data_IF_633587448511
#
_entry.id   IF_633587448511
#
_cell.length_a   1.000
_cell.length_b   1.000
_cell.length_c   1.000
_cell.angle_alpha   90.00
_cell.angle_beta   90.00
_cell.angle_gamma   90.00
#
_symmetry.space_group_name_H-M   'P 1'
#
loop_
_entity.id
_entity.type
_entity.pdbx_description
1 polymer ?
#
# COMPACT_ATOMS: atom_id res chain seq x y z
N UNK A 1 7.57 7.13 12.89
CA UNK A 1 6.39 7.22 13.50
C UNK A 1 6.47 6.20 14.87
N UNK A 2 7.47 5.78 15.26
CA UNK A 2 8.14 5.18 16.30
C UNK A 2 7.56 3.42 16.34
N UNK A 3 7.08 2.74 15.46
CA UNK A 3 6.59 1.26 15.35
C UNK A 3 8.28 0.52 14.66
N UNK A 4 8.41 -0.28 15.67
CA UNK A 4 9.06 -0.84 15.05
C UNK A 4 8.21 -2.11 14.11
N UNK A 5 9.29 -2.22 12.95
CA UNK A 5 9.04 -3.44 11.45
C UNK A 5 10.06 -4.29 11.70
N UNK A 6 8.85 -5.51 11.36
CA UNK A 6 9.80 -6.91 10.91
C UNK A 6 9.15 -6.87 9.55
N UNK A 7 9.84 -8.36 8.72
CA UNK A 7 9.29 -8.66 7.87
C UNK A 7 10.17 -9.96 7.22
N UNK A 8 9.68 -10.56 6.35
CA UNK A 8 9.99 -11.46 5.59
C UNK A 8 9.74 -11.49 4.22
N UNK A 9 11.11 -11.62 3.04
CA UNK A 9 10.77 -11.99 1.88
C UNK A 9 12.12 -13.06 1.41
N UNK A 10 11.39 -13.65 0.34
CA UNK A 10 12.35 -14.75 -0.34
C UNK A 10 13.36 -14.38 -0.90
N UNK A 11 13.24 -12.93 -1.51
CA UNK A 11 14.01 -12.59 -2.52
C UNK A 11 14.86 -11.15 -1.69
N UNK A 12 16.16 -10.87 -1.91
CA UNK A 12 16.81 -10.12 -1.81
C UNK A 12 17.31 -9.07 -2.93
N UNK A 13 16.48 -7.83 -2.29
CA UNK A 13 16.62 -6.95 -3.40
C UNK A 13 16.88 -5.73 -2.74
N UNK A 14 16.96 -4.38 -3.34
CA UNK A 14 17.69 -3.36 -3.03
C UNK A 14 16.78 -2.60 -2.06
N UNK A 15 15.27 -2.74 -2.09
CA UNK A 15 14.84 -2.24 -1.21
C UNK A 15 14.31 -3.16 -0.05
N UNK A 16 14.37 -4.78 0.45
CA UNK A 16 14.88 -5.31 2.01
C UNK A 16 16.20 -4.92 2.04
N UNK A 17 17.20 -4.66 1.19
CA UNK A 17 18.45 -3.35 1.73
C UNK A 17 18.28 -2.65 2.66
N UNK A 18 17.13 -1.94 1.92
CA UNK A 18 16.88 -0.32 2.17
C UNK A 18 16.03 -0.10 3.36
N UNK A 19 15.28 -1.19 3.83
CA UNK A 19 14.43 -1.16 5.26
C UNK A 19 15.08 -2.29 6.28
N UNK A 20 16.60 -2.59 5.78
CA UNK A 20 17.40 -3.34 7.06
C UNK A 20 17.95 -1.64 7.41
N UNK A 21 18.38 -0.87 6.70
CA UNK A 21 19.19 0.30 6.40
C UNK A 21 18.26 1.01 7.34
N UNK A 22 17.05 1.12 7.29
CA UNK A 22 16.13 2.36 8.14
C UNK A 22 15.94 1.45 9.65
N UNK A 23 16.40 0.29 10.26
CA UNK A 23 16.54 -0.26 11.25
C UNK A 23 14.86 -1.35 11.20
N UNK A 24 14.29 -1.61 10.00
CA UNK A 24 14.00 -3.08 10.04
C UNK A 24 14.55 -4.41 9.96
N UNK A 25 14.14 -5.26 10.73
CA UNK A 25 14.45 -6.32 11.03
C UNK A 25 13.69 -7.62 9.59
N UNK A 26 14.71 -7.75 8.94
CA UNK A 26 14.20 -8.57 7.42
C UNK A 26 15.20 -9.77 7.55
N UNK A 27 13.60 -10.93 7.52
CA UNK A 27 14.11 -12.86 7.46
C UNK A 27 14.23 -13.14 5.99
N UNK A 28 15.03 -13.89 5.69
CA UNK A 28 15.61 -14.16 4.32
C UNK A 28 14.96 -15.93 4.22
N UNK A 29 13.65 -15.62 4.79
CA UNK A 29 12.34 -17.12 4.96
C UNK A 29 11.40 -16.87 5.53
N UNK A 30 10.09 -17.53 5.00
CA UNK A 30 8.84 -17.16 5.55
C UNK A 30 8.56 -18.60 6.19
N UNK A 31 8.90 -18.82 7.51
CA UNK A 31 8.69 -19.89 8.66
C UNK A 31 8.24 -19.84 9.40
N UNK A 32 7.82 -20.30 10.10
CA UNK A 32 7.06 -20.08 11.75
C UNK A 32 7.72 -19.62 12.68
N UNK A 33 9.51 -19.77 12.78
CA UNK A 33 10.66 -19.49 13.69
C UNK A 33 10.75 -18.27 13.64
N UNK A 34 10.17 -17.54 12.66
CA UNK A 34 10.44 -15.65 12.85
C UNK A 34 9.69 -15.01 13.36
N UNK A 35 8.67 -15.74 13.53
CA UNK A 35 7.39 -15.50 14.15
C UNK A 35 7.80 -15.54 16.15
N UNK A 36 8.16 -16.77 15.96
CA UNK A 36 8.54 -16.84 17.35
C UNK A 36 9.51 -15.80 17.92
N UNK A 37 10.81 -15.34 17.09
CA UNK A 37 11.77 -14.14 17.24
C UNK A 37 11.05 -13.00 17.42
N UNK A 38 10.23 -13.06 16.71
CA UNK A 38 9.64 -11.46 17.11
C UNK A 38 8.86 -11.32 18.02
N UNK A 39 7.99 -12.40 18.84
CA UNK A 39 7.44 -12.65 19.60
C UNK A 39 8.10 -12.52 21.11
N UNK A 40 9.70 -13.20 20.79
CA UNK A 40 10.21 -13.03 21.97
C UNK A 40 10.92 -12.08 21.81
N UNK A 41 11.40 -10.95 21.38
CA UNK A 41 12.08 -9.67 21.07
C UNK A 41 10.93 -8.41 21.45
N UNK A 42 9.78 -9.12 21.35
CA UNK A 42 9.05 -7.64 21.15
C UNK A 42 7.94 -8.48 22.18
N UNK A 43 8.35 -8.50 23.25
CA UNK A 43 7.63 -9.26 24.47
C UNK A 43 6.51 -8.01 25.22
N UNK A 44 5.15 -8.38 25.09
CA UNK A 44 4.17 -7.40 25.40
C UNK A 44 3.97 -6.05 24.59
N UNK A 45 4.16 -6.61 23.56
CA UNK A 45 3.68 -5.57 22.41
C UNK A 45 2.91 -5.47 21.41
N UNK A 46 1.78 -4.97 21.51
CA UNK A 46 0.80 -5.53 20.22
C UNK A 46 1.47 -5.74 19.08
N UNK A 47 1.35 -6.57 18.39
CA UNK A 47 1.79 -7.20 17.06
C UNK A 47 0.43 -7.22 16.15
N UNK A 48 1.06 -6.37 14.86
CA UNK A 48 -0.19 -6.55 13.59
C UNK A 48 0.68 -7.34 12.89
N UNK A 49 0.18 -8.61 11.90
CA UNK A 49 0.86 -8.93 11.07
C UNK A 49 0.16 -8.52 9.85
N UNK A 50 0.71 -8.03 8.87
CA UNK A 50 0.16 -7.26 7.94
C UNK A 50 0.64 -8.76 6.34
N UNK A 51 -0.32 -8.98 5.36
CA UNK A 51 -0.19 -9.25 4.53
C UNK A 51 -0.12 -8.97 3.07
N UNK A 52 0.32 -9.39 2.32
CA UNK A 52 -0.34 -8.84 0.62
C UNK A 52 -1.33 -9.69 0.20
N UNK A 53 -2.07 -9.78 -1.30
CA UNK A 53 -2.10 -10.90 -2.09
C UNK A 53 -1.20 -11.69 -2.50
N UNK A 54 -0.03 -11.72 -2.69
CA UNK A 54 1.00 -12.14 -2.88
C UNK A 54 1.00 -13.79 -2.42
N UNK A 55 0.84 -13.41 -1.00
CA UNK A 55 1.19 -14.36 -0.07
C UNK A 55 -0.19 -15.78 0.23
N UNK A 56 0.37 -16.73 -0.52
CA UNK A 56 -0.64 -17.93 -0.23
C UNK A 56 -0.91 -18.00 0.72
N UNK A 57 -1.91 -18.87 0.83
CA UNK A 57 -2.21 -19.49 1.86
C UNK A 57 -1.88 -20.73 2.69
N UNK A 58 -0.84 -21.28 2.17
CA UNK A 58 -0.24 -22.59 2.52
C UNK A 58 1.25 -21.69 3.13
N UNK A 59 1.61 -20.63 3.06
CA UNK A 59 2.50 -19.95 3.40
C UNK A 59 2.76 -20.13 5.41
N UNK A 60 3.78 -20.80 5.28
CA UNK A 60 4.10 -21.18 7.03
C UNK A 60 3.66 -20.05 7.90
N UNK A 61 4.31 -19.12 7.95
CA UNK A 61 3.99 -18.22 8.63
C UNK A 61 2.48 -17.60 8.69
N UNK A 62 1.79 -17.23 7.61
CA UNK A 62 0.36 -17.10 7.44
C UNK A 62 -0.13 -18.14 8.52
N UNK A 63 0.16 -19.50 7.92
CA UNK A 63 -0.62 -21.04 8.80
C UNK A 63 -0.64 -20.41 10.29
N UNK A 64 1.10 -20.44 10.78
CA UNK A 64 1.35 -20.04 12.14
C UNK A 64 0.96 -19.15 12.81
N UNK A 65 0.46 -18.28 12.17
CA UNK A 65 -0.49 -16.33 12.68
C UNK A 65 -2.21 -17.00 12.67
N UNK A 66 -2.51 -17.54 12.02
CA UNK A 66 -3.81 -18.09 11.74
C UNK A 66 -4.05 -19.29 13.07
N UNK A 67 -3.68 -20.11 12.94
CA UNK A 67 -3.50 -20.90 13.89
C UNK A 67 -3.31 -20.69 15.39
N UNK A 68 -2.41 -19.61 15.54
CA UNK A 68 -2.84 -18.65 16.98
C UNK A 68 -3.36 -17.60 16.87
N UNK A 69 -4.68 -17.19 16.51
CA UNK A 69 -5.42 -16.25 16.37
C UNK A 69 -4.52 -14.92 16.03
N UNK A 70 -3.30 -14.49 15.92
CA UNK A 70 -2.98 -13.51 15.32
C UNK A 70 -4.09 -12.20 14.71
N UNK A 71 -4.38 -11.10 14.89
CA UNK A 71 -4.92 -10.22 13.82
C UNK A 71 -4.12 -10.08 12.78
N UNK A 72 -4.95 -10.43 11.93
CA UNK A 72 -3.75 -10.80 10.23
C UNK A 72 -4.87 -9.28 9.29
N UNK A 73 -3.75 -8.61 8.88
CA UNK A 73 -4.48 -7.37 7.87
C UNK A 73 -3.72 -6.93 6.75
N UNK A 74 -4.63 -7.04 5.35
CA UNK A 74 -4.04 -6.88 4.42
C UNK A 74 -3.27 -5.66 3.98
N UNK A 75 -2.45 -5.46 3.51
CA UNK A 75 -1.83 -4.10 2.97
C UNK A 75 -2.44 -2.95 2.30
N UNK A 76 -3.63 -3.09 2.08
CA UNK A 76 -4.72 -2.42 1.71
C UNK A 76 -5.13 -1.79 3.12
N UNK A 77 -5.41 -2.25 4.18
CA UNK A 77 -6.12 -1.94 5.03
C UNK A 77 -5.08 -1.10 6.27
N UNK A 78 -3.82 -1.21 6.08
CA UNK A 78 -2.94 -0.76 6.77
C UNK A 78 -2.94 0.95 5.96
N UNK A 79 -2.45 1.03 4.56
CA UNK A 79 -2.98 2.14 4.16
C UNK A 79 -3.96 2.59 4.18
N UNK A 80 -5.26 2.27 4.18
CA UNK A 80 -5.90 3.04 4.53
C UNK A 80 -6.19 3.45 5.71
N UNK A 81 -5.68 2.91 7.31
CA UNK A 81 -5.45 3.58 8.41
C UNK A 81 -4.43 5.13 8.00
N UNK A 82 -3.28 4.84 7.38
CA UNK A 82 -2.69 5.64 7.48
C UNK A 82 -3.14 6.66 6.52
N UNK A 83 -4.08 6.91 5.21
CA UNK A 83 -4.54 7.85 4.99
C UNK A 83 -5.42 8.84 5.88
N UNK A 84 -6.08 8.11 6.78
CA UNK A 84 -7.06 8.72 7.84
C UNK A 84 -6.27 10.07 8.47
N UNK A 85 -4.68 9.52 8.50
CA UNK A 85 -3.87 11.09 9.32
C UNK A 85 -3.28 11.97 8.30
N UNK A 86 -4.18 11.95 7.20
CA UNK A 86 -4.22 13.12 6.35
C UNK A 86 -4.80 13.20 5.10
N UNK A 87 -4.54 14.15 4.83
CA UNK A 87 -5.35 14.61 3.40
C UNK A 87 -5.08 14.13 2.20
N UNK A 88 -5.73 13.40 1.93
CA UNK A 88 -5.28 11.76 0.77
C UNK A 88 -5.51 12.32 -0.86
N UNK A 89 -4.68 12.53 -1.40
CA UNK A 89 -4.49 12.35 -2.94
C UNK A 89 -4.30 10.95 -3.33
N UNK A 90 -5.35 10.22 -3.93
CA UNK A 90 -5.29 9.21 -4.28
C UNK A 90 -5.43 8.78 -5.84
N UNK A 91 -4.55 8.24 -5.98
CA UNK A 91 -3.82 7.96 -7.89
C UNK A 91 -4.83 6.50 -8.06
N UNK A 92 -6.23 6.16 -8.69
CA UNK A 92 -6.18 5.29 -9.42
C UNK A 92 -6.27 5.17 -10.86
N UNK A 93 -6.57 3.60 -11.28
CA UNK A 93 -6.74 3.73 -12.80
C UNK A 93 -5.66 2.07 -13.71
N UNK A 94 -6.24 1.50 -14.28
CA UNK A 94 -5.72 0.82 -15.08
C UNK A 94 -4.03 0.96 -15.54
N UNK A 95 -4.16 2.01 -15.90
CA UNK A 95 -2.40 2.43 -16.22
C UNK A 95 -2.20 3.62 -15.84
N UNK A 96 -0.65 3.90 -15.59
CA UNK A 96 -0.18 5.12 -15.35
C UNK A 96 -0.36 5.83 -14.17
N UNK A 97 -0.45 4.88 -13.03
CA UNK A 97 -0.60 5.35 -11.53
C UNK A 97 0.75 5.81 -10.89
N UNK A 98 1.69 4.96 -10.99
CA UNK A 98 2.96 5.66 -10.89
C UNK A 98 3.30 6.63 -11.44
N UNK A 99 3.39 7.50 -12.70
CA UNK A 99 3.72 8.05 -13.34
C UNK A 99 2.87 9.45 -12.85
N UNK A 100 1.72 9.62 -12.71
CA UNK A 100 0.35 10.11 -11.95
C UNK A 100 1.24 10.48 -10.61
N UNK A 101 1.25 9.60 -9.80
CA UNK A 101 1.41 9.78 -8.44
C UNK A 101 3.24 10.07 -8.50
N UNK A 102 3.89 10.23 -8.96
CA UNK A 102 5.50 10.56 -9.39
C UNK A 102 5.48 11.71 -9.84
N UNK A 103 4.32 12.58 -10.42
CA UNK A 103 4.83 13.97 -11.33
C UNK A 103 3.70 14.75 -10.03
N UNK A 104 2.97 14.45 -9.78
CA UNK A 104 1.86 15.08 -8.36
C UNK A 104 2.83 15.53 -7.14
N UNK A 105 3.60 14.27 -6.21
CA UNK A 105 4.63 14.46 -5.46
C UNK A 105 5.64 15.71 -6.13
N UNK A 106 5.95 15.58 -6.98
CA UNK A 106 7.36 16.41 -7.88
C UNK A 106 6.52 17.74 -7.33
N UNK A 107 5.59 17.67 -8.07
CA UNK A 107 4.59 19.00 -8.20
C UNK A 107 4.71 19.96 -7.16
N UNK A 108 4.31 19.14 -6.20
CA UNK A 108 3.63 19.57 -4.64
C UNK A 108 5.24 20.28 -4.23
N UNK A 109 6.51 19.60 -4.34
CA UNK A 109 7.37 19.79 -3.57
C UNK A 109 7.99 20.85 -4.42
N UNK A 110 7.93 20.68 -6.12
CA UNK A 110 8.49 22.24 -7.04
C UNK A 110 7.94 23.74 -6.28
N UNK A 111 6.28 23.48 -5.70
CA UNK A 111 5.42 24.50 -5.45
C UNK A 111 5.36 24.44 -3.60
N UNK A 112 6.77 23.92 -3.17
CA UNK A 112 6.54 24.15 -1.56
C UNK A 112 5.62 23.83 -0.71
N UNK A 113 5.16 22.98 -1.26
CA UNK A 113 3.72 22.18 -0.75
C UNK A 113 4.34 20.73 -0.22
N UNK A 114 4.70 20.69 0.50
CA UNK A 114 5.94 19.20 0.89
C UNK A 114 4.23 17.88 1.11
N UNK A 115 4.47 16.61 0.26
CA UNK A 115 3.64 15.84 0.79
C UNK A 115 4.57 14.75 1.42
N UNK A 116 3.82 14.10 1.88
CA UNK A 116 4.26 12.11 1.78
C UNK A 116 3.67 11.68 1.16
N UNK A 117 4.75 10.86 0.52
CA UNK A 117 3.91 9.89 -0.71
C UNK A 117 4.32 8.56 -0.41
N UNK A 118 3.24 7.49 -0.68
CA UNK A 118 3.33 5.97 -0.76
C UNK A 118 2.82 5.21 -2.25
N UNK A 119 3.71 4.97 -2.94
CA UNK A 119 3.42 4.89 -4.56
C UNK A 119 3.91 3.69 -4.85
N UNK A 120 3.85 2.84 -6.12
CA UNK A 120 4.38 1.60 -6.63
C UNK A 120 5.71 1.42 -7.02
N UNK A 121 6.11 2.46 -7.35
CA UNK A 121 7.66 3.04 -8.33
C UNK A 121 8.04 3.99 -7.14
N UNK A 122 9.49 4.28 -7.42
CA UNK A 122 10.60 5.17 -6.88
C UNK A 122 9.70 6.38 -7.31
N UNK A 123 10.08 7.00 -6.77
CA UNK A 123 9.97 8.67 -6.92
C UNK A 123 11.55 9.18 -6.64
N UNK A 124 11.54 9.64 -8.26
CA UNK A 124 13.06 9.97 -8.52
C UNK A 124 13.30 11.13 -7.65
N UNK A 125 12.99 12.31 -7.17
CA UNK A 125 13.40 13.39 -6.12
C UNK A 125 13.57 12.99 -4.49
N UNK A 126 12.96 11.64 -4.24
CA UNK A 126 13.03 10.87 -3.30
C UNK A 126 13.74 10.07 -3.22
N UNK A 127 13.87 9.27 -4.05
CA UNK A 127 14.69 8.13 -4.22
C UNK A 127 14.79 6.84 -3.40
N UNK A 128 13.12 6.76 -3.61
CA UNK A 128 12.23 5.95 -2.54
C UNK A 128 10.93 5.70 -3.39
N UNK A 129 10.19 4.63 -3.23
CA UNK A 129 8.73 4.90 -2.96
C UNK A 129 7.99 4.98 -1.96
N UNK A 130 8.27 5.23 -0.96
CA UNK A 130 7.68 5.93 0.18
C UNK A 130 7.80 6.89 1.43
N UNK A 131 7.97 8.35 0.71
CA UNK A 131 8.49 9.28 1.74
C UNK A 131 7.66 9.87 2.98
N UNK A 132 8.16 10.35 3.71
CA UNK A 132 7.44 10.71 5.10
C UNK A 132 7.94 12.40 5.51
N UNK A 133 7.00 13.11 5.49
CA UNK A 133 7.23 14.54 6.10
C UNK A 133 6.18 14.91 7.13
N UNK A 134 6.55 16.27 7.13
CA UNK A 134 6.05 16.94 8.47
C UNK A 134 4.48 17.46 7.72
N UNK A 135 3.84 16.74 7.26
CA UNK A 135 2.75 17.61 6.32
C UNK A 135 1.73 17.46 6.31
N UNK A 136 0.17 17.81 6.02
CA UNK A 136 -1.15 16.81 6.32
C UNK A 136 -1.32 16.38 4.83
N UNK A 137 -0.65 16.29 4.11
CA UNK A 137 -0.97 15.79 2.75
C UNK A 137 -0.18 14.72 2.22
N UNK A 138 -0.72 13.68 1.95
CA UNK A 138 -0.06 12.13 1.68
C UNK A 138 -0.78 11.78 -0.45
N UNK A 139 0.24 11.90 -1.26
CA UNK A 139 0.05 11.33 -2.14
C UNK A 139 0.37 9.50 -2.07
N UNK A 140 -0.60 8.81 -2.57
CA UNK A 140 -0.33 7.03 -2.58
C UNK A 140 -1.45 7.12 -3.92
N UNK A 141 -0.84 5.58 -4.42
CA UNK A 141 -1.29 5.05 -5.44
C UNK A 141 -2.34 3.75 -4.52
N UNK A 142 -3.35 3.61 -5.28
CA UNK A 142 -4.69 2.94 -4.99
C UNK A 142 -4.54 1.52 -5.69
N UNK A 143 -4.27 0.51 -5.78
CA UNK A 143 -3.79 -0.75 -6.31
C UNK A 143 -5.65 -1.38 -6.41
N UNK A 144 -6.34 -1.67 -7.74
CA UNK A 144 -7.28 -2.33 -8.34
C UNK A 144 -7.33 -3.77 -8.32
N UNK A 145 -6.32 -4.26 -8.66
CA UNK A 145 -5.55 -5.40 -9.23
C UNK A 145 -6.56 -6.47 -8.16
N UNK A 146 -6.28 -6.83 -6.86
CA UNK A 146 -6.73 -7.27 -6.35
C UNK A 146 -8.10 -6.86 -5.24
N UNK A 147 -8.65 -6.08 -6.01
CA UNK A 147 -10.34 -5.41 -5.99
C UNK A 147 -10.63 -4.94 -4.41
N UNK A 148 -9.43 -4.86 -3.84
CA UNK A 148 -8.96 -3.84 -2.78
C UNK A 148 -9.49 -2.31 -2.94
N UNK A 149 -9.54 -1.62 -4.08
CA UNK A 149 -10.15 -0.44 -4.34
C UNK A 149 -11.24 0.36 -3.82
N UNK A 150 -12.42 -0.50 -3.65
CA UNK A 150 -13.27 -0.42 -3.10
C UNK A 150 -13.11 -0.14 -1.20
N UNK A 151 -12.32 -0.11 -0.59
CA UNK A 151 -11.91 -0.19 0.57
C UNK A 151 -11.37 1.12 1.15
N UNK A 152 -11.51 2.00 -0.08
CA UNK A 152 -10.15 3.20 0.05
C UNK A 152 -11.69 4.27 -0.08
N UNK A 153 -11.26 5.14 1.49
CA UNK A 153 -11.91 6.76 1.61
C UNK A 153 -10.28 7.51 1.05
N UNK A 154 -10.91 8.83 0.40
CA UNK A 154 -10.10 9.70 -0.55
C UNK A 154 -10.64 11.23 -0.45
N UNK A 155 -9.84 11.78 0.18
CA UNK A 155 -10.03 13.17 -0.01
C UNK A 155 -10.21 13.75 -1.37
N UNK A 156 -9.09 13.22 -1.87
CA UNK A 156 -9.34 13.68 -3.38
C UNK A 156 -8.75 12.55 -4.47
N UNK A 157 -9.90 11.91 -5.08
CA UNK A 157 -9.56 10.79 -5.63
C UNK A 157 -9.35 11.15 -7.26
N UNK A 158 -8.40 10.42 -7.83
CA UNK A 158 -8.03 10.43 -9.35
C UNK A 158 -8.33 9.63 -9.94
N UNK A 159 -8.87 8.99 -10.77
CA UNK A 159 -8.60 8.28 -11.89
C UNK A 159 -8.09 8.27 -13.23
N UNK A 160 -7.60 8.24 -13.75
CA UNK A 160 -6.72 7.94 -14.81
C UNK A 160 -7.20 7.19 -16.19
N UNK A 161 -7.87 6.15 -16.11
CA UNK A 161 -7.92 5.76 -16.90
C UNK A 161 -8.83 4.05 -16.37
N UNK A 162 -9.61 3.35 -17.00
CA UNK A 162 -10.22 2.17 -16.82
C UNK A 162 -10.51 1.28 -17.78
N UNK A 163 -9.65 0.28 -17.70
CA UNK A 163 -9.40 -0.86 -18.91
C UNK A 163 -9.99 -2.20 -17.91
N UNK A 164 -9.86 -3.27 -19.07
CA UNK A 164 -10.37 -4.53 -18.37
C UNK A 164 -9.40 -5.14 -18.34
N UNK A 165 -8.40 -5.40 -17.19
CA UNK A 165 -7.40 -5.96 -16.69
C UNK A 165 -7.43 -6.60 -15.45
N UNK A 166 -6.30 -7.16 -14.92
CA UNK A 166 -6.34 -8.29 -14.29
C UNK A 166 -7.65 -9.15 -13.83
N UNK A 167 -7.38 -10.11 -14.86
CA UNK A 167 -8.38 -11.32 -15.17
C UNK A 167 -8.22 -12.08 -13.65
N UNK A 168 -7.41 -11.92 -13.41
CA UNK A 168 -7.09 -13.26 -12.22
C UNK A 168 -8.10 -12.90 -11.05
N UNK A 169 -8.08 -11.46 -10.75
CA UNK A 169 -9.15 -11.16 -10.22
C UNK A 169 -10.67 -11.10 -10.31
N UNK A 170 -10.60 -10.13 -11.95
CA UNK A 170 -12.13 -9.60 -12.35
C UNK A 170 -12.84 -10.59 -13.69
N UNK A 171 -13.91 -10.78 -13.28
CA UNK A 171 -14.89 -12.04 -14.39
C UNK A 171 -14.88 -11.07 -16.10
N UNK A 172 -14.83 -9.81 -15.26
CA UNK A 172 -15.21 -9.23 -16.67
C UNK A 172 -15.18 -7.40 -16.20
N UNK A 173 -15.60 -6.45 -17.20
CA UNK A 173 -15.40 -4.76 -17.00
C UNK A 173 -16.29 -4.28 -16.00
N UNK A 174 -17.77 -5.28 -15.94
CA UNK A 174 -18.65 -4.58 -15.23
C UNK A 174 -18.03 -4.89 -13.71
N UNK A 175 -17.50 -5.52 -13.47
CA UNK A 175 -16.89 -6.26 -11.82
C UNK A 175 -15.82 -4.72 -11.83
N UNK A 176 -14.71 -4.39 -12.84
CA UNK A 176 -13.82 -3.50 -12.68
C UNK A 176 -15.05 -2.10 -12.33
N UNK A 177 -15.86 -2.14 -13.65
CA UNK A 177 -16.52 -0.30 -13.35
C UNK A 177 -17.25 -0.06 -11.46
N UNK A 178 -17.63 -1.47 -11.54
CA UNK A 178 -18.40 -1.56 -9.93
C UNK A 178 -17.39 -1.12 -9.26
N UNK A 179 -16.37 -1.25 -8.81
CA UNK A 179 -14.75 -1.70 -7.98
C UNK A 179 -15.21 0.18 -8.25
N UNK A 180 -13.92 0.76 -9.36
CA UNK A 180 -13.78 2.15 -9.45
C UNK A 180 -15.07 3.08 -9.07
N UNK A 181 -16.35 2.95 -9.50
CA UNK A 181 -17.46 3.22 -8.95
C UNK A 181 -17.78 3.51 -7.30
N UNK A 182 -17.62 2.15 -6.99
CA UNK A 182 -17.35 2.23 -5.17
C UNK A 182 -16.18 3.43 -4.86
N UNK A 183 -14.88 3.36 -5.47
CA UNK A 183 -13.98 4.26 -4.98
C UNK A 183 -14.28 5.83 -5.50
N UNK A 184 -14.81 5.83 -6.34
CA UNK A 184 -15.30 7.22 -6.81
C UNK A 184 -16.41 7.88 -6.12
N UNK A 185 -17.40 6.67 -5.32
CA UNK A 185 -18.15 7.23 -4.25
C UNK A 185 -17.59 7.59 -2.99
N UNK A 186 -16.61 7.02 -2.31
CA UNK A 186 -15.72 7.34 -1.46
C UNK A 186 -15.02 8.38 -1.63
N UNK A 187 -14.97 8.92 -2.29
CA UNK A 187 -13.79 10.10 -2.20
C UNK A 187 -14.86 11.19 -2.32
N UNK A 188 -14.35 12.07 -1.48
CA UNK A 188 -14.35 13.99 -1.19
C UNK A 188 -15.08 14.47 -2.08
N UNK A 189 -13.83 14.28 -3.32
CA UNK A 189 -13.84 15.30 -4.78
C UNK A 189 -12.97 13.94 -5.61
N UNK A 190 -13.70 14.38 -6.95
CA UNK A 190 -13.15 13.20 -7.92
C UNK A 190 -12.61 14.22 -9.08
N UNK A 191 -11.74 13.66 -9.81
CA UNK A 191 -10.64 13.65 -10.72
C UNK A 191 -10.63 12.68 -12.09
N UNK A 192 -11.77 12.85 -13.00
CA UNK A 192 -11.74 11.52 -13.65
C UNK A 192 -11.34 12.10 -14.98
N UNK A 193 -10.50 11.23 -15.75
CA UNK A 193 -9.99 11.43 -16.98
C UNK A 193 -11.65 11.64 -18.58
N UNK A 194 -11.58 12.48 -18.69
CA UNK A 194 -13.25 12.53 -19.47
C UNK A 194 -13.58 11.41 -20.40
N UNK A 195 -12.31 10.96 -21.00
CA UNK A 195 -12.43 9.92 -21.80
C UNK A 195 -12.09 8.06 -21.14
N UNK A 196 -12.73 8.51 -19.87
CA UNK A 196 -12.67 7.05 -19.26
C UNK A 196 -14.13 6.48 -19.31
#
# INVERSE_FOLDING_TARGET
KGYSVTGSDLVKNKETQRLKELGAIIFDSQIKNNIDLVMSKFQNQKINIVISSAIQEKNEELCYCKKNNFLIKHRSEILAMIMKSYISLSIAGSHGKTSTSTFLSTLLELCTQNSSSITGGIIPIYKSNAHIENTKFLVTEIDESDGTIKNYNSDIGIINNIDFDHCDHYSNIDEVLSSFKKFASNSQKLLINYDC
#
